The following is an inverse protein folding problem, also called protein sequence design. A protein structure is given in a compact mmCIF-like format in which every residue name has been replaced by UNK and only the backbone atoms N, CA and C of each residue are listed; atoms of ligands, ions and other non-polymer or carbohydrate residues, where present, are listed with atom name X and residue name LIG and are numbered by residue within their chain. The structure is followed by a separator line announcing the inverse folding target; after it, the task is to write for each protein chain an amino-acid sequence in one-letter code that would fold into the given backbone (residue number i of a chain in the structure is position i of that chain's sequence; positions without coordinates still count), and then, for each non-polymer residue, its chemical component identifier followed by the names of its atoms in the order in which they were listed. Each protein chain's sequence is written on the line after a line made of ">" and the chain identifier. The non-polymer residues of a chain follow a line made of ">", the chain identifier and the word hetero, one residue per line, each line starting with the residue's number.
data_IF_496700510368
#
_entry.id   IF_496700510368
#
_cell.length_a   1.000
_cell.length_b   1.000
_cell.length_c   1.000
_cell.angle_alpha   90.00
_cell.angle_beta   90.00
_cell.angle_gamma   90.00
#
_symmetry.space_group_name_H-M   'P 1'
#
loop_
_entity.id
_entity.type
_entity.pdbx_description
1 polymer ?
#
# COMPACT_ATOMS: atom_id res chain seq x y z
N UNK A 1 -25.69 -38.26 7.55
CA UNK A 1 -24.70 -38.41 7.20
C UNK A 1 -23.34 -37.83 7.60
N UNK A 2 -22.58 -38.67 8.03
CA UNK A 2 -21.32 -37.73 9.03
C UNK A 2 -19.93 -37.02 7.74
N UNK A 3 -19.61 -36.04 8.35
CA UNK A 3 -18.84 -35.11 7.45
C UNK A 3 -17.42 -36.00 6.72
N UNK A 4 -17.10 -35.72 5.45
CA UNK A 4 -15.79 -36.54 5.55
C UNK A 4 -14.69 -35.84 6.57
N UNK A 5 -13.97 -36.72 7.18
CA UNK A 5 -12.52 -36.31 7.45
C UNK A 5 -11.47 -35.76 6.84
N UNK A 6 -11.73 -34.46 6.39
CA UNK A 6 -10.34 -34.00 5.87
C UNK A 6 -9.05 -33.45 6.76
N UNK A 7 -8.38 -34.04 6.80
CA UNK A 7 -6.68 -34.51 7.85
C UNK A 7 -6.38 -32.47 6.54
N UNK A 8 -6.54 -31.69 7.17
CA UNK A 8 -5.96 -30.43 6.69
C UNK A 8 -4.49 -30.40 7.28
N UNK A 9 -3.99 -31.09 8.04
CA UNK A 9 -2.27 -30.81 8.54
C UNK A 9 -1.62 -31.66 7.03
N UNK A 10 -2.07 -32.76 6.17
CA UNK A 10 -1.63 -33.78 5.59
C UNK A 10 -2.25 -32.47 4.23
N UNK A 11 -3.05 -32.11 4.03
CA UNK A 11 -3.08 -31.28 2.85
C UNK A 11 -2.05 -29.60 2.41
N UNK A 12 -2.05 -29.36 3.98
CA UNK A 12 -0.80 -28.34 3.89
C UNK A 12 0.37 -28.74 3.86
N UNK A 13 0.93 -30.07 4.15
CA UNK A 13 1.92 -30.88 3.68
C UNK A 13 1.97 -31.13 2.45
N UNK A 14 1.22 -31.24 1.63
CA UNK A 14 1.26 -31.75 0.14
C UNK A 14 1.20 -30.52 -0.78
N UNK A 15 0.45 -28.93 -0.20
CA UNK A 15 0.63 -27.92 -0.70
C UNK A 15 1.49 -26.88 -0.54
N UNK A 16 2.55 -27.68 0.84
CA UNK A 16 3.99 -27.01 0.84
C UNK A 16 4.32 -25.74 -0.27
N UNK A 17 4.69 -26.27 -1.23
CA UNK A 17 5.18 -25.67 -2.44
C UNK A 17 4.46 -24.57 -2.85
N UNK A 18 3.71 -24.51 -3.40
CA UNK A 18 2.41 -23.40 -3.78
C UNK A 18 2.13 -22.23 -2.60
N UNK A 19 2.14 -22.82 -1.05
CA UNK A 19 1.96 -21.96 -0.20
C UNK A 19 3.29 -20.88 0.02
N UNK A 20 4.64 -21.86 0.15
CA UNK A 20 5.90 -21.11 -0.03
C UNK A 20 5.76 -20.00 -0.91
N UNK A 21 5.70 -20.45 -2.25
CA UNK A 21 5.74 -19.59 -3.73
C UNK A 21 4.39 -18.35 -3.65
N UNK A 22 3.50 -18.67 -2.87
CA UNK A 22 2.54 -17.23 -2.56
C UNK A 22 3.12 -16.44 -1.31
N UNK A 23 3.64 -17.74 -0.45
CA UNK A 23 4.56 -16.53 0.83
C UNK A 23 6.03 -15.54 0.71
N UNK A 24 6.38 -16.16 -0.72
CA UNK A 24 7.66 -15.62 -1.63
C UNK A 24 7.63 -14.31 -2.48
N UNK A 25 6.12 -14.46 -3.48
CA UNK A 25 5.78 -13.62 -3.83
C UNK A 25 4.86 -11.95 -3.27
N UNK A 26 4.42 -12.82 -1.96
CA UNK A 26 4.00 -10.99 -1.21
C UNK A 26 4.95 -10.77 -0.50
N UNK A 27 6.07 -11.31 -0.07
CA UNK A 27 7.20 -11.02 0.60
C UNK A 27 8.03 -10.26 -0.54
N UNK A 28 7.95 -10.56 -1.64
CA UNK A 28 8.76 -10.01 -2.47
C UNK A 28 7.91 -8.86 -2.93
N UNK A 29 6.73 -8.56 -3.34
CA UNK A 29 5.83 -7.22 -3.55
C UNK A 29 5.70 -6.39 -2.71
N UNK A 30 5.86 -7.05 -1.27
CA UNK A 30 6.21 -6.40 -0.09
C UNK A 30 6.89 -5.24 0.19
N UNK A 31 8.05 -5.91 -0.35
CA UNK A 31 9.79 -5.47 -0.07
C UNK A 31 9.66 -4.76 -1.42
N UNK A 32 9.34 -4.40 -3.14
CA UNK A 32 9.09 -3.68 -3.90
C UNK A 32 8.38 -2.39 -3.76
N UNK A 33 7.09 -2.53 -2.54
CA UNK A 33 6.02 -1.42 -2.50
C UNK A 33 6.30 -0.43 -1.49
N UNK A 34 7.77 -1.15 -0.34
CA UNK A 34 8.14 -0.20 0.90
C UNK A 34 9.67 1.01 0.00
N UNK A 35 9.99 -0.25 -0.88
CA UNK A 35 11.12 0.71 -1.62
C UNK A 35 10.43 1.61 -2.70
N UNK A 36 9.57 1.57 -3.18
CA UNK A 36 8.35 2.40 -4.23
C UNK A 36 8.27 3.82 -3.24
N UNK A 37 8.03 3.45 -1.87
CA UNK A 37 7.17 4.44 -0.97
C UNK A 37 8.43 5.65 -0.46
N UNK A 38 9.86 4.62 -0.21
CA UNK A 38 11.01 5.80 -0.12
C UNK A 38 10.97 6.00 -1.05
N UNK A 39 11.24 5.52 -2.07
CA UNK A 39 11.72 6.34 -3.69
C UNK A 39 10.89 7.30 -3.48
N UNK A 40 9.32 7.15 -3.82
CA UNK A 40 8.49 8.76 -3.95
C UNK A 40 8.73 10.04 -2.87
N UNK A 41 8.96 8.99 -1.45
CA UNK A 41 8.96 10.25 -0.45
C UNK A 41 9.89 10.90 -0.69
N UNK A 42 11.53 10.50 -1.02
CA UNK A 42 12.91 11.06 -1.39
C UNK A 42 12.56 11.57 -2.54
N UNK A 43 11.82 11.56 -3.39
CA UNK A 43 11.74 12.61 -4.73
C UNK A 43 10.39 13.70 -4.52
N UNK A 44 9.98 13.57 -3.30
CA UNK A 44 8.54 14.40 -3.36
C UNK A 44 9.55 16.06 -2.84
N UNK A 45 9.19 17.39 -3.86
CA UNK A 45 9.71 18.33 -3.17
C UNK A 45 8.95 18.72 -2.11
N UNK A 46 8.68 20.01 -1.84
CA UNK A 46 7.91 20.62 -0.75
C UNK A 46 6.56 21.49 -1.68
N UNK A 47 5.05 21.04 -1.31
CA UNK A 47 4.35 21.26 -1.66
C UNK A 47 3.89 22.95 -2.24
N UNK A 48 4.46 23.08 -3.54
CA UNK A 48 3.41 24.28 -4.24
C UNK A 48 2.44 24.55 -4.05
N UNK A 49 2.68 25.73 -3.33
CA UNK A 49 1.44 26.19 -2.56
C UNK A 49 1.00 27.43 -3.73
N UNK A 50 -0.34 27.15 -4.07
CA UNK A 50 -0.86 28.19 -5.35
C UNK A 50 -1.00 28.97 -4.59
N UNK A 51 -0.57 30.39 -5.78
CA UNK A 51 -0.48 31.98 -4.95
C UNK A 51 -2.07 32.26 -4.64
N UNK A 52 -2.82 31.72 -5.08
CA UNK A 52 -4.41 31.99 -5.02
C UNK A 52 -4.63 30.76 -4.42
N UNK A 53 -5.28 30.63 -2.73
CA UNK A 53 -5.99 30.01 -2.34
C UNK A 53 -7.48 30.20 -2.07
N UNK A 54 -8.12 29.18 -2.67
CA UNK A 54 -9.35 29.26 -2.41
C UNK A 54 -10.42 28.42 -0.94
N UNK A 55 -10.53 28.98 -0.39
CA UNK A 55 -11.36 28.29 1.41
C UNK A 55 -12.59 27.10 0.63
N UNK A 56 -12.64 26.71 0.34
CA UNK A 56 -13.08 25.10 0.05
C UNK A 56 -15.17 25.68 1.31
N UNK A 57 -15.23 26.61 1.92
CA UNK A 57 -16.08 26.65 3.11
C UNK A 57 -17.03 27.78 2.71
N UNK A 58 -16.61 28.90 2.36
CA UNK A 58 -16.99 30.29 1.74
C UNK A 58 -16.52 30.46 0.08
N UNK A 59 -15.40 30.26 -0.52
CA UNK A 59 -15.26 30.53 -1.93
C UNK A 59 -14.63 31.39 -2.35
N UNK A 60 -14.01 32.07 -0.75
CA UNK A 60 -13.08 33.32 -0.85
C UNK A 60 -11.53 33.00 -1.37
N UNK A 61 -11.31 33.53 -2.44
CA UNK A 61 -9.97 33.40 -2.87
C UNK A 61 -8.83 34.40 -2.07
N UNK A 62 -7.87 34.19 -1.71
CA UNK A 62 -7.10 34.62 -0.76
C UNK A 62 -5.82 34.71 -1.28
N UNK A 63 -4.60 35.94 -1.88
CA UNK A 63 -3.41 35.24 -2.06
C UNK A 63 -2.64 35.11 -0.79
N UNK A 64 -1.96 33.79 -1.36
CA UNK A 64 -1.20 33.48 0.04
C UNK A 64 0.04 34.59 0.02
N UNK A 65 0.22 35.18 1.13
CA UNK A 65 1.28 36.21 1.57
C UNK A 65 3.06 35.50 2.02
N UNK A 66 3.51 34.22 1.01
CA UNK A 66 4.87 34.19 1.45
C UNK A 66 5.76 35.17 2.55
N UNK A 67 6.12 34.89 3.72
CA UNK A 67 7.00 35.63 4.58
C UNK A 67 8.15 34.99 4.13
#
# INVERSE_FOLDING_TARGET
>A
MSAPDTNVDKQAREHKAPLVGIAGVLTFAGALLVALIIWVVSMGGEPEGADVQVDGRTGQASVVETE
#
